data_IF_593943266416
#
_entry.id   IF_593943266416
#
_cell.length_a   1.000
_cell.length_b   1.000
_cell.length_c   1.000
_cell.angle_alpha   90.00
_cell.angle_beta   90.00
_cell.angle_gamma   90.00
#
_symmetry.space_group_name_H-M   'P 1'
#
loop_
_entity.id
_entity.type
_entity.pdbx_description
1 polymer ?
#
# COMPACT_ATOMS: atom_id res chain seq x y z
N UNK A 1 21.86 14.87 -14.46
CA UNK A 1 22.48 14.98 -12.93
C UNK A 1 20.77 14.22 -12.19
N UNK A 2 21.40 13.09 -11.29
CA UNK A 2 20.46 12.11 -11.03
C UNK A 2 19.53 12.66 -9.73
N UNK A 3 17.78 11.47 -10.72
CA UNK A 3 17.03 11.45 -9.69
C UNK A 3 17.54 10.95 -8.50
N UNK A 4 18.26 10.59 -7.37
CA UNK A 4 18.66 9.96 -6.35
C UNK A 4 17.15 9.68 -6.02
N UNK A 5 16.26 8.56 -6.42
CA UNK A 5 15.07 8.20 -5.78
C UNK A 5 15.55 7.53 -4.41
N UNK A 6 14.80 8.89 -3.54
CA UNK A 6 15.46 7.88 -1.93
C UNK A 6 14.00 7.05 -1.95
N UNK A 7 14.27 5.87 -2.14
CA UNK A 7 13.41 4.92 -1.39
C UNK A 7 13.06 5.04 0.09
N UNK A 8 11.67 5.29 0.13
CA UNK A 8 11.52 5.24 1.65
C UNK A 8 10.96 4.37 2.41
N UNK A 9 11.33 2.87 1.49
CA UNK A 9 11.22 2.03 2.22
C UNK A 9 12.68 1.53 2.76
N UNK A 10 13.17 1.99 1.70
CA UNK A 10 15.28 1.86 1.86
C UNK A 10 15.53 2.61 3.67
N UNK A 11 14.70 4.04 3.63
CA UNK A 11 14.97 4.58 5.25
C UNK A 11 14.49 4.04 6.37
N UNK A 12 13.96 2.80 6.04
CA UNK A 12 12.92 2.24 7.24
C UNK A 12 13.65 1.24 7.45
N UNK A 13 14.69 0.42 6.40
CA UNK A 13 15.64 -0.46 6.80
C UNK A 13 14.42 -1.43 5.90
N UNK A 14 13.77 -0.92 5.47
CA UNK A 14 12.51 -2.76 4.48
C UNK A 14 12.50 -2.18 3.20
N UNK A 15 12.91 -3.75 2.39
CA UNK A 15 13.04 -3.91 0.99
C UNK A 15 11.39 -3.79 0.64
N UNK A 16 11.03 -3.41 -0.95
CA UNK A 16 10.25 -3.52 -1.71
C UNK A 16 9.44 -4.86 -1.91
N UNK A 17 10.35 -6.00 -2.19
CA UNK A 17 9.97 -7.40 -1.43
C UNK A 17 9.23 -7.61 -0.51
N UNK A 18 10.26 -7.47 0.68
CA UNK A 18 9.67 -7.09 2.15
C UNK A 18 8.54 -7.01 2.60
N UNK A 19 7.93 -5.73 2.01
CA UNK A 19 6.70 -4.87 2.60
C UNK A 19 5.88 -5.77 1.57
N UNK A 20 5.79 -5.61 -0.25
CA UNK A 20 4.95 -6.92 -0.93
C UNK A 20 4.88 -8.19 -0.29
N UNK A 21 5.55 -8.97 0.04
CA UNK A 21 5.62 -10.17 0.85
C UNK A 21 4.46 -10.03 2.19
N UNK A 22 4.57 -9.15 2.67
CA UNK A 22 4.09 -9.07 4.81
C UNK A 22 2.62 -8.60 4.05
N UNK A 23 2.11 -8.08 2.88
CA UNK A 23 0.92 -7.05 2.41
C UNK A 23 0.05 -8.49 1.60
N UNK A 24 0.87 -9.35 1.07
CA UNK A 24 0.31 -10.36 0.21
C UNK A 24 -0.09 -11.47 1.99
N UNK A 25 0.75 -11.81 2.46
CA UNK A 25 0.44 -12.52 3.70
C UNK A 25 -0.65 -11.99 4.18
N UNK A 26 -1.11 -10.86 4.83
CA UNK A 26 -2.23 -10.13 5.02
C UNK A 26 -3.26 -10.20 4.82
N UNK A 27 -3.38 -11.02 3.21
CA UNK A 27 -4.66 -10.80 2.22
C UNK A 27 -4.95 -9.73 1.21
N UNK A 28 -4.08 -8.86 0.99
CA UNK A 28 -3.98 -8.25 -0.01
C UNK A 28 -3.41 -8.76 -1.07
N UNK A 29 -4.51 -8.96 -2.55
CA UNK A 29 -4.15 -9.32 -3.66
C UNK A 29 -3.08 -9.12 -4.28
N UNK A 30 -1.76 -9.51 -4.75
CA UNK A 30 -0.82 -9.61 -5.53
C UNK A 30 -0.76 -8.50 -6.17
N UNK A 31 -1.45 -7.94 -6.72
CA UNK A 31 -1.14 -6.58 -7.84
C UNK A 31 -1.32 -5.32 -7.19
N UNK A 32 -2.41 -5.51 -6.24
CA UNK A 32 -2.84 -4.09 -5.08
C UNK A 32 -1.52 -3.97 -3.79
N UNK A 33 -0.83 -5.60 -3.81
CA UNK A 33 0.28 -5.37 -2.88
C UNK A 33 1.25 -4.54 -3.89
N UNK A 34 1.60 -5.17 -4.39
CA UNK A 34 2.52 -4.39 -5.63
C UNK A 34 2.76 -2.54 -5.84
N UNK A 35 1.09 -2.22 -6.01
CA UNK A 35 1.15 -0.88 -6.06
C UNK A 35 1.16 -0.25 -4.97
N UNK A 36 0.27 -1.05 -3.83
CA UNK A 36 0.78 -0.45 -2.53
C UNK A 36 2.41 -0.42 -2.12
N UNK A 37 3.33 -0.87 -2.16
CA UNK A 37 4.41 -0.88 -2.28
C UNK A 37 5.37 0.13 -2.86
N UNK A 38 5.01 -0.25 -4.31
CA UNK A 38 5.11 0.98 -5.13
C UNK A 38 5.27 2.53 -5.02
N UNK A 39 3.97 2.73 -4.38
CA UNK A 39 3.56 3.75 -3.60
C UNK A 39 3.61 4.79 -2.42
N UNK A 40 4.36 3.80 -1.43
CA UNK A 40 5.20 3.54 -0.42
C UNK A 40 6.88 4.13 -0.77
N UNK A 41 7.31 3.36 -1.73
CA UNK A 41 8.50 3.22 -1.97
C UNK A 41 8.85 4.47 -2.58
N UNK A 42 8.03 5.09 -3.11
CA UNK A 42 7.89 6.50 -4.06
C UNK A 42 7.91 7.73 -3.38
N UNK A 43 6.88 7.25 -2.21
CA UNK A 43 6.28 8.30 -1.22
C UNK A 43 5.33 9.12 -1.53
N UNK A 44 4.63 8.34 -2.53
CA UNK A 44 3.57 9.07 -3.44
C UNK A 44 1.91 8.78 -3.33
N UNK A 45 1.51 9.53 -3.25
CA UNK A 45 -0.60 9.32 -2.94
C UNK A 45 -0.74 8.31 -4.22
N UNK A 46 -1.15 7.51 -4.50
CA UNK A 46 -2.03 6.70 -5.52
C UNK A 46 -3.32 6.00 -5.23
N UNK A 47 -4.24 6.01 -6.29
CA UNK A 47 -5.41 5.81 -6.47
C UNK A 47 -5.67 4.92 -7.72
N UNK A 48 -6.55 3.86 -7.39
CA UNK A 48 -6.80 2.77 -9.00
C UNK A 48 -7.58 2.26 -8.32
N UNK A 49 -8.49 1.37 -9.57
CA UNK A 49 -10.00 0.68 -9.18
C UNK A 49 -9.53 -0.54 -9.64
N UNK A 50 -9.64 -1.60 -8.45
CA UNK A 50 -9.42 -3.42 -8.86
C UNK A 50 -11.27 -4.04 -8.54
N UNK A 51 -11.30 -5.05 -9.19
CA UNK A 51 -12.76 -5.88 -8.67
C UNK A 51 -12.22 -7.16 -8.01
N UNK A 52 -11.11 -6.88 -7.68
CA UNK A 52 -10.42 -8.08 -6.63
C UNK A 52 -11.44 -7.79 -5.13
N UNK A 53 -11.77 -8.94 -4.56
CA UNK A 53 -12.35 -8.65 -3.36
C UNK A 53 -11.06 -8.79 -1.85
N UNK A 54 -11.64 -8.05 -1.18
CA UNK A 54 -10.10 -7.57 -0.03
C UNK A 54 -10.76 -7.50 1.33
N UNK A 55 -10.58 -8.18 2.11
CA UNK A 55 -11.52 -8.41 3.36
C UNK A 55 -10.91 -6.99 4.00
N UNK A 56 -11.78 -6.34 5.09
CA UNK A 56 -11.77 -5.20 5.92
C UNK A 56 -10.41 -5.42 6.80
N UNK A 57 -10.58 -6.78 7.53
CA UNK A 57 -8.94 -6.82 8.20
C UNK A 57 -7.76 -7.04 7.47
N UNK A 58 -7.43 -7.79 6.29
CA UNK A 58 -6.68 -7.14 5.09
C UNK A 58 -5.82 -5.86 4.73
N UNK A 59 -7.30 -5.13 4.98
CA UNK A 59 -7.12 -3.59 5.12
C UNK A 59 -6.24 -3.13 6.13
N UNK A 60 -6.98 -3.66 7.23
CA UNK A 60 -6.40 -3.01 8.48
C UNK A 60 -5.26 -3.40 8.96
N UNK A 61 -5.07 -4.69 8.57
CA UNK A 61 -3.42 -4.92 8.64
C UNK A 61 -2.66 -4.60 7.58
N UNK A 62 -2.66 -4.07 6.73
CA UNK A 62 -1.86 -3.26 5.61
C UNK A 62 -1.64 -2.12 6.58
N UNK A 63 -2.76 -1.55 7.12
CA UNK A 63 -2.63 -0.26 7.94
C UNK A 63 -1.61 -0.03 8.94
N UNK A 64 -1.84 -1.19 9.77
CA UNK A 64 -1.11 -1.62 11.14
C UNK A 64 0.63 -1.75 10.85
N UNK A 65 0.70 -2.65 9.47
CA UNK A 65 1.71 -2.71 8.85
C UNK A 65 2.56 -1.42 8.60
N UNK A 66 2.08 -0.61 8.11
CA UNK A 66 2.26 1.14 7.44
C UNK A 66 2.95 1.61 8.79
N UNK A 67 1.89 1.47 9.77
CA UNK A 67 1.73 2.16 10.69
C UNK A 67 2.94 2.00 11.95
N UNK A 68 3.15 0.38 11.95
CA UNK A 68 4.68 0.05 12.66
C UNK A 68 5.88 0.28 12.17
N UNK A 69 6.03 0.58 11.19
CA UNK A 69 7.00 1.03 10.44
C UNK A 69 7.16 2.59 10.22
N UNK A 70 6.27 3.48 10.85
CA UNK A 70 6.54 4.97 11.05
C UNK A 70 5.97 5.57 9.42
N UNK A 71 5.65 5.21 8.61
CA UNK A 71 5.15 5.29 7.23
C UNK A 71 3.88 6.33 7.70
N UNK A 72 4.38 7.69 7.24
CA UNK A 72 2.46 8.53 7.55
C UNK A 72 1.92 8.34 5.93
N UNK A 73 1.77 7.03 5.46
CA UNK A 73 0.49 6.48 5.07
C UNK A 73 -0.91 6.26 5.59
N UNK A 74 -1.41 5.69 4.61
CA UNK A 74 -2.43 4.90 5.30
C UNK A 74 -3.80 4.29 4.32
N UNK A 75 -4.08 3.01 3.94
CA UNK A 75 -4.70 2.36 2.35
C UNK A 75 -5.95 2.71 2.73
N UNK A 76 -6.94 2.76 1.44
CA UNK A 76 -8.44 2.71 1.99
C UNK A 76 -8.86 2.25 1.01
N UNK A 77 -9.83 1.45 0.85
CA UNK A 77 -10.52 0.83 0.32
C UNK A 77 -12.06 1.21 0.57
N UNK A 78 -12.68 1.72 -0.70
CA UNK A 78 -14.14 2.40 -0.52
C UNK A 78 -14.57 1.47 -2.06
N UNK A 79 -15.92 0.97 -1.66
CA UNK A 79 -16.92 0.15 -2.72
C UNK A 79 -17.34 1.20 -3.34
N UNK A 80 -16.86 1.59 -5.25
CA UNK A 80 -17.64 1.62 -6.43
C UNK A 80 -18.58 1.37 -6.64
N UNK A 81 -19.20 1.89 -7.73
CA UNK A 81 -19.98 1.51 -8.47
C UNK A 81 -20.31 0.04 -8.99
N UNK A 82 -20.99 -1.03 -10.17
CA UNK A 82 -20.37 -2.19 -10.55
C UNK A 82 -19.32 -2.78 -9.73
N UNK A 83 -19.59 -3.21 -8.89
CA UNK A 83 -18.95 -3.95 -7.48
C UNK A 83 -16.69 -4.06 -7.75
N UNK A 84 -16.59 -2.52 -8.17
CA UNK A 84 -15.35 -1.70 -8.03
C UNK A 84 -14.71 -2.02 -6.85
N UNK A 85 -13.70 -2.25 -6.39
CA UNK A 85 -13.10 -1.03 -5.38
C UNK A 85 -12.24 -0.03 -5.80
N UNK A 86 -12.18 1.13 -4.61
CA UNK A 86 -11.43 2.01 -5.04
C UNK A 86 -10.67 1.96 -4.27
N UNK A 87 -8.67 1.65 -4.28
CA UNK A 87 -7.97 1.69 -3.84
C UNK A 87 -7.30 3.23 -3.68
N UNK A 88 -6.97 3.36 -2.90
CA UNK A 88 -6.18 4.77 -2.07
C UNK A 88 -5.08 4.81 -1.08
N UNK A 89 -3.77 4.55 -1.52
CA UNK A 89 -2.96 5.32 -0.62
C UNK A 89 -2.20 6.71 -0.56
N UNK A 90 -2.35 6.98 0.81
CA UNK A 90 -2.94 8.71 1.11
C UNK A 90 -2.02 8.97 2.46
N UNK A 91 -1.94 10.53 2.57
CA UNK A 91 -1.18 10.97 3.76
C UNK A 91 -2.27 10.72 5.33
N UNK A 92 -1.95 10.42 6.08
CA UNK A 92 -2.42 9.44 7.28
C UNK A 92 -2.61 11.10 8.00
N UNK A 93 -3.87 11.47 8.14
CA UNK A 93 -4.08 12.53 8.52
C UNK A 93 -3.36 12.43 9.85
#
# INVERSE_FOLDING_TARGET
>A
MGDQKFSKLAEIQMTEKQAHDELVKIGIPELDAGLITDCLNVGKFCSWLNTDTVTPEAVAGANALIASKNLAAEVKVTRARFDKLIWEVARRK
#
